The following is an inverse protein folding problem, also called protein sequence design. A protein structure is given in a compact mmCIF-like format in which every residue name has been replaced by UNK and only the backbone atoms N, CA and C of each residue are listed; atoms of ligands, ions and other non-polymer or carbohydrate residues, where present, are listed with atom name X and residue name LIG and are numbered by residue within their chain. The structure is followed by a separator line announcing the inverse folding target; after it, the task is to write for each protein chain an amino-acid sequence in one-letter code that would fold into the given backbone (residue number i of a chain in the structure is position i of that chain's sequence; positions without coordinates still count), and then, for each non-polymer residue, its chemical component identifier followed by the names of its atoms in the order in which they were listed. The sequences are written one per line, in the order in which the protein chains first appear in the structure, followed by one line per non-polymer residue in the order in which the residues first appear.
data_IF_767186558181
#
_entry.id   IF_767186558181
#
_cell.length_a   1.000
_cell.length_b   1.000
_cell.length_c   1.000
_cell.angle_alpha   90.00
_cell.angle_beta   90.00
_cell.angle_gamma   90.00
#
_symmetry.space_group_name_H-M   'P 1'
#
loop_
_entity.id
_entity.type
_entity.pdbx_description
1 polymer ?
#
# COMPACT_ATOMS: atom_id res chain seq x y z
N UNK A 1 1.64 -25.59 -0.44
CA UNK A 1 0.33 -25.36 -1.59
C UNK A 1 -0.27 -24.24 -1.94
N UNK A 2 -0.40 -23.61 -0.99
CA UNK A 2 -1.13 -22.04 -1.20
C UNK A 2 -0.51 -21.05 -1.43
N UNK A 3 0.54 -20.92 -1.35
CA UNK A 3 1.71 -20.28 -1.82
C UNK A 3 1.93 -20.25 -3.38
N UNK A 4 2.50 -21.67 -3.97
CA UNK A 4 2.42 -21.39 -5.43
C UNK A 4 1.46 -21.60 -6.04
N UNK A 5 0.04 -21.86 -5.77
CA UNK A 5 -0.86 -21.47 -6.42
C UNK A 5 -1.50 -20.11 -6.75
N UNK A 6 -0.87 -19.03 -5.28
CA UNK A 6 -1.32 -17.70 -5.74
C UNK A 6 0.00 -17.30 -6.90
N UNK A 7 1.16 -17.71 -6.66
CA UNK A 7 2.24 -17.51 -7.50
C UNK A 7 1.94 -17.84 -8.83
N UNK A 8 1.44 -18.81 -9.18
CA UNK A 8 1.01 -19.46 -10.59
C UNK A 8 0.09 -18.75 -10.95
N UNK A 9 -1.32 -18.14 -10.29
CA UNK A 9 -1.86 -17.88 -11.21
C UNK A 9 -1.84 -16.13 -11.56
N UNK A 10 -0.70 -15.33 -10.71
CA UNK A 10 -0.10 -14.23 -10.75
C UNK A 10 1.05 -14.03 -12.48
N UNK A 11 1.49 -15.29 -11.71
CA UNK A 11 2.17 -15.70 -13.34
C UNK A 11 1.46 -15.80 -15.01
N UNK A 12 0.61 -16.54 -14.66
CA UNK A 12 -0.34 -16.61 -15.22
C UNK A 12 -1.16 -15.32 -16.12
N UNK A 13 -1.52 -14.30 -15.29
CA UNK A 13 -1.71 -13.37 -15.46
C UNK A 13 -1.03 -12.29 -16.17
N UNK A 14 0.35 -12.23 -15.45
CA UNK A 14 1.60 -11.28 -15.97
C UNK A 14 2.02 -11.73 -17.39
N UNK A 15 2.02 -13.26 -17.85
CA UNK A 15 1.97 -13.70 -18.75
C UNK A 15 1.16 -13.55 -20.38
N UNK A 16 -0.09 -13.30 -19.78
CA UNK A 16 -0.89 -12.68 -20.43
C UNK A 16 -1.02 -11.55 -20.97
N UNK A 17 -0.95 -10.37 -20.49
CA UNK A 17 -0.28 -9.22 -20.65
C UNK A 17 0.81 -8.97 -21.23
N UNK A 18 1.88 -9.80 -21.12
CA UNK A 18 2.90 -10.07 -21.83
C UNK A 18 3.14 -10.66 -23.38
N UNK A 19 2.09 -11.70 -23.35
CA UNK A 19 1.49 -12.24 -24.85
C UNK A 19 0.90 -10.91 -25.26
N UNK A 20 -0.01 -10.34 -24.73
CA UNK A 20 -0.97 -8.64 -25.22
C UNK A 20 0.14 -7.76 -25.75
N UNK A 21 1.59 -7.91 -25.46
CA UNK A 21 2.55 -6.66 -25.98
C UNK A 21 2.38 -5.26 -24.73
N UNK A 22 1.79 -5.33 -23.78
CA UNK A 22 1.88 -4.55 -22.67
C UNK A 22 3.18 -3.87 -22.39
N UNK A 23 3.36 -2.72 -22.65
CA UNK A 23 4.81 -2.39 -22.01
C UNK A 23 5.24 -3.04 -20.71
N UNK A 24 4.46 -2.81 -19.63
CA UNK A 24 5.00 -3.04 -18.48
C UNK A 24 3.79 -3.62 -17.23
N UNK A 25 4.00 -3.71 -16.39
CA UNK A 25 2.67 -4.42 -15.76
C UNK A 25 2.89 -3.55 -14.22
N UNK A 26 1.22 -3.37 -13.82
CA UNK A 26 1.02 -2.81 -12.40
C UNK A 26 0.33 -4.27 -11.71
N UNK A 27 0.28 -4.04 -10.38
CA UNK A 27 -0.23 -5.06 -9.56
C UNK A 27 -1.22 -3.94 -8.73
N UNK A 28 -2.09 -3.64 -8.47
CA UNK A 28 -2.47 -2.99 -7.49
C UNK A 28 -3.20 -3.63 -6.57
N UNK A 29 -2.32 -4.14 -5.75
CA UNK A 29 -2.34 -5.06 -4.53
C UNK A 29 -0.72 -4.87 -3.33
N UNK A 30 -1.25 -4.59 -2.70
CA UNK A 30 -0.03 -4.09 -1.46
C UNK A 30 0.88 -5.77 -1.38
N UNK A 31 -0.40 -6.75 -0.66
CA UNK A 31 0.35 -8.15 -0.44
C UNK A 31 0.91 -8.82 -1.30
N UNK A 32 0.49 -8.47 -2.46
CA UNK A 32 0.87 -9.83 -3.66
C UNK A 32 1.99 -8.94 -3.90
N UNK A 33 2.81 -8.13 -3.60
CA UNK A 33 4.37 -7.78 -3.69
C UNK A 33 5.00 -8.94 -2.86
N UNK A 34 4.95 -9.84 -2.06
CA UNK A 34 4.83 -10.70 -1.32
C UNK A 34 5.68 -11.68 -2.50
N UNK A 35 5.34 -11.96 -3.49
CA UNK A 35 5.63 -12.86 -4.64
C UNK A 35 6.28 -11.90 -6.25
N UNK A 36 6.68 -10.43 -5.30
CA UNK A 36 6.94 -9.54 -6.33
C UNK A 36 8.84 -10.14 -7.42
N UNK A 37 9.28 -10.87 -6.97
CA UNK A 37 10.90 -11.11 -7.24
C UNK A 37 10.65 -12.38 -7.36
N UNK A 38 10.08 -13.34 -7.18
CA UNK A 38 9.69 -14.65 -7.89
C UNK A 38 9.11 -14.31 -9.48
N UNK A 39 7.88 -13.26 -9.52
CA UNK A 39 7.31 -12.60 -10.62
C UNK A 39 8.21 -12.26 -11.23
N UNK A 40 9.51 -11.64 -11.38
CA UNK A 40 10.85 -10.79 -11.73
C UNK A 40 11.54 -11.79 -12.69
N UNK A 41 11.89 -13.04 -11.71
CA UNK A 41 12.43 -13.92 -12.19
C UNK A 41 11.60 -15.08 -13.92
N UNK A 42 10.26 -14.78 -13.98
CA UNK A 42 9.35 -15.26 -14.70
C UNK A 42 8.51 -14.54 -16.03
N UNK A 43 9.21 -13.15 -15.46
CA UNK A 43 8.24 -12.43 -16.47
C UNK A 43 9.27 -11.51 -17.27
N UNK A 44 9.33 -11.04 -18.62
CA UNK A 44 10.35 -10.44 -19.06
C UNK A 44 10.10 -8.71 -19.39
N UNK A 45 9.01 -8.59 -19.12
CA UNK A 45 8.48 -6.87 -19.21
C UNK A 45 8.70 -6.65 -17.76
N UNK A 46 9.38 -5.20 -17.31
CA UNK A 46 8.73 -4.48 -16.28
C UNK A 46 7.36 -4.37 -15.20
N UNK A 47 8.10 -5.25 -14.43
CA UNK A 47 6.63 -4.72 -12.83
C UNK A 47 6.97 -4.08 -12.15
N UNK A 48 6.22 -3.22 -12.01
CA UNK A 48 6.32 -1.61 -11.17
C UNK A 48 6.17 -1.92 -9.73
N UNK A 49 6.43 -2.06 -9.32
CA UNK A 49 6.85 -2.32 -7.50
C UNK A 49 5.90 -1.22 -6.98
N UNK A 50 4.56 -1.07 -5.86
CA UNK A 50 3.72 -0.55 -5.02
C UNK A 50 4.52 0.03 -4.41
N UNK A 51 4.81 -0.98 -2.80
CA UNK A 51 6.02 -0.44 -2.15
C UNK A 51 7.52 0.41 -2.52
N UNK A 52 8.00 0.02 -3.64
CA UNK A 52 9.35 0.21 -4.14
C UNK A 52 8.48 1.84 -4.53
N UNK A 53 7.78 1.98 -5.16
CA UNK A 53 7.49 3.56 -5.47
C UNK A 53 7.18 4.17 -4.72
N UNK A 54 6.36 3.66 -3.46
CA UNK A 54 5.65 4.67 -2.48
C UNK A 54 7.55 4.80 -1.78
N UNK A 55 8.58 4.14 -1.32
CA UNK A 55 9.76 4.56 -0.77
C UNK A 55 10.30 5.20 -1.70
N UNK A 56 10.29 5.42 -2.88
CA UNK A 56 11.03 6.41 -3.87
C UNK A 56 10.05 7.63 -3.67
N UNK A 57 8.73 7.42 -3.58
CA UNK A 57 8.23 8.81 -3.20
C UNK A 57 8.67 9.21 -2.16
N UNK A 58 8.61 8.69 -1.41
CA UNK A 58 8.95 9.16 0.34
C UNK A 58 10.17 9.73 0.79
N UNK A 59 11.22 8.71 -0.05
CA UNK A 59 13.00 9.15 0.14
C UNK A 59 12.96 10.73 -0.32
N UNK A 60 11.88 11.27 -1.64
CA UNK A 60 11.76 12.90 -2.40
C UNK A 60 11.57 13.87 -1.63
N UNK A 61 10.01 13.16 -0.40
CA UNK A 61 9.64 14.10 0.07
C UNK A 61 9.26 13.98 1.80
N UNK A 62 10.32 13.30 1.82
CA UNK A 62 10.81 13.24 3.83
C UNK A 62 12.02 13.16 3.71
N UNK A 63 12.47 13.65 5.17
CA UNK A 63 13.95 13.35 5.54
C UNK A 63 14.10 11.90 6.03
N UNK A 64 15.25 11.78 5.69
CA UNK A 64 15.88 10.32 6.63
C UNK A 64 15.53 10.34 7.91
N UNK A 65 15.01 9.25 8.27
CA UNK A 65 14.99 8.58 10.09
C UNK A 65 13.56 9.23 10.51
N UNK A 66 12.94 9.51 9.20
CA UNK A 66 11.29 9.99 9.35
C UNK A 66 10.82 8.80 10.24
N UNK A 67 9.91 8.96 10.87
CA UNK A 67 9.33 7.85 11.95
C UNK A 67 7.48 7.91 11.10
N UNK A 68 7.58 6.49 10.60
CA UNK A 68 6.59 6.76 9.34
C UNK A 68 5.75 5.03 9.63
N UNK A 69 4.01 5.73 10.14
CA UNK A 69 3.24 4.72 9.91
C UNK A 69 2.78 3.39 9.03
N UNK A 70 2.89 2.30 9.37
CA UNK A 70 2.20 1.51 8.25
C UNK A 70 0.53 1.06 8.92
N UNK A 71 -0.26 1.22 8.06
CA UNK A 71 -1.75 0.71 7.77
C UNK A 71 -1.86 -0.20 6.55
N UNK A 72 -1.85 -1.47 6.94
CA UNK A 72 -2.47 -2.37 6.17
C UNK A 72 -2.89 -3.86 6.71
N UNK A 73 -2.77 -4.49 5.60
CA UNK A 73 -3.57 -5.90 6.11
C UNK A 73 -2.24 -7.10 7.21
N UNK A 74 -2.82 -7.51 7.78
CA UNK A 74 -1.87 -8.46 8.74
C UNK A 74 -0.74 -8.95 8.10
N UNK A 75 -1.10 -9.52 6.35
CA UNK A 75 -0.32 -10.31 5.70
C UNK A 75 0.65 -8.95 4.74
N UNK A 76 0.57 -8.15 4.43
CA UNK A 76 1.50 -6.88 4.15
C UNK A 76 2.63 -6.79 5.25
N UNK A 77 1.76 -6.75 6.70
CA UNK A 77 2.53 -6.87 7.84
C UNK A 77 3.55 -7.81 7.89
N UNK A 78 3.42 -9.43 7.81
CA UNK A 78 3.73 -10.46 7.87
C UNK A 78 4.83 -11.00 6.80
N UNK A 79 4.74 -10.91 5.77
CA UNK A 79 5.42 -10.91 4.50
C UNK A 79 6.32 -9.44 4.80
N UNK A 80 6.41 -8.16 5.11
CA UNK A 80 7.27 -7.42 5.18
C UNK A 80 7.65 -6.67 4.01
N UNK A 81 6.66 -6.75 3.07
CA UNK A 81 7.25 -6.30 1.94
C UNK A 81 7.60 -4.53 1.76
N UNK A 82 7.19 -4.13 2.97
CA UNK A 82 7.45 -2.38 2.92
C UNK A 82 8.97 -2.42 3.72
N UNK A 83 9.18 -3.46 4.08
CA UNK A 83 9.93 -3.45 5.22
C UNK A 83 11.86 -3.61 4.37
N UNK A 84 11.41 -4.05 3.42
CA UNK A 84 12.69 -4.36 2.07
C UNK A 84 13.11 -2.81 1.91
N UNK A 85 12.31 -2.30 1.65
CA UNK A 85 12.68 -1.03 0.63
C UNK A 85 13.16 0.20 1.78
N UNK A 86 11.85 0.38 2.85
CA UNK A 86 12.10 1.32 4.58
C UNK A 86 13.22 1.21 5.51
N UNK A 87 14.17 0.42 5.97
CA UNK A 87 14.38 -0.11 6.96
C UNK A 87 15.50 0.62 7.15
N UNK A 88 16.55 1.05 5.95
CA UNK A 88 17.47 1.68 5.87
C UNK A 88 17.75 3.26 6.32
N UNK A 89 16.34 3.74 6.13
CA UNK A 89 16.59 5.37 6.22
C UNK A 89 15.41 5.96 6.53
N UNK A 90 14.40 5.04 6.96
CA UNK A 90 13.19 6.09 7.83
C UNK A 90 12.67 4.48 8.89
N UNK A 91 12.17 5.25 9.61
CA UNK A 91 11.60 3.86 11.38
C UNK A 91 10.08 3.77 10.56
N UNK A 92 10.05 2.52 10.04
CA UNK A 92 9.07 1.86 9.83
C UNK A 92 8.17 1.62 10.83
N UNK A 93 6.83 1.89 11.29
CA UNK A 93 6.40 1.35 12.37
C UNK A 93 5.10 0.95 11.83
N UNK A 94 4.68 -0.38 12.92
CA UNK A 94 3.58 -1.28 12.68
C UNK A 94 2.53 -0.81 14.08
N UNK A 95 0.64 -0.87 13.40
CA UNK A 95 -0.45 -0.44 15.00
C UNK A 95 0.42 -1.75 15.55
N UNK A 96 0.07 -1.14 16.98
CA UNK A 96 -0.25 -2.45 17.81
C UNK A 96 -1.15 -3.29 17.44
N UNK A 97 -1.02 -4.70 18.13
CA UNK A 97 -2.23 -5.64 18.30
C UNK A 97 -3.60 -5.49 18.21
N UNK A 98 -3.72 -4.86 18.88
CA UNK A 98 -5.09 -4.58 19.51
C UNK A 98 -5.77 -3.29 18.64
N UNK A 99 -4.89 -2.20 17.59
CA UNK A 99 -5.43 -1.21 16.82
C UNK A 99 -5.72 -2.44 15.61
N UNK A 100 -4.42 -3.10 15.34
CA UNK A 100 -4.75 -3.79 13.77
C UNK A 100 -6.17 -4.08 13.91
N UNK A 101 -6.19 -5.46 14.95
CA UNK A 101 -7.00 -5.89 14.79
C UNK A 101 -8.51 -5.11 14.83
N UNK A 102 -9.18 -4.13 15.86
CA UNK A 102 -9.72 -3.36 16.92
C UNK A 102 -10.64 -2.34 15.45
N UNK A 103 -9.56 -1.87 14.38
CA UNK A 103 -9.42 -0.88 13.70
C UNK A 103 -9.53 -1.18 12.76
N UNK A 104 -8.21 -1.27 12.00
CA UNK A 104 -7.21 -1.32 10.33
C UNK A 104 -8.15 -2.42 10.12
N UNK A 105 -8.25 -3.81 10.70
CA UNK A 105 -8.95 -4.97 10.18
C UNK A 105 -10.04 -4.75 9.79
N UNK A 106 -10.98 -4.03 10.94
CA UNK A 106 -12.93 -3.38 10.55
C UNK A 106 -12.79 -2.54 9.41
N UNK A 107 -12.14 -1.67 9.77
CA UNK A 107 -12.12 -0.56 8.29
C UNK A 107 -11.91 -1.12 6.84
N UNK A 108 -10.94 -1.85 7.01
CA UNK A 108 -10.26 -2.55 5.42
C UNK A 108 -11.79 -3.54 4.54
N UNK A 109 -12.09 -4.52 5.88
CA UNK A 109 -13.61 -5.29 5.92
C UNK A 109 -14.59 -4.50 5.64
N UNK A 110 -15.15 -3.06 6.46
CA UNK A 110 -16.27 -2.58 5.95
C UNK A 110 -16.09 -2.12 4.86
N UNK A 111 -14.76 -1.54 4.25
CA UNK A 111 -15.24 -0.94 2.75
C UNK A 111 -15.19 -2.10 1.66
N UNK A 112 -14.79 -3.53 1.86
CA UNK A 112 -14.91 -4.10 1.54
C UNK A 112 -16.54 -4.90 1.21
N UNK A 113 -17.31 -4.61 2.44
CA UNK A 113 -18.78 -4.64 2.33
C UNK A 113 -19.60 -3.19 1.67
N UNK A 114 -18.75 -2.55 0.95
CA UNK A 114 -19.60 -0.89 0.70
C UNK A 114 -19.90 0.35 1.67
N UNK A 115 -19.46 -0.69 3.45
CA UNK A 115 -19.97 0.35 4.33
C UNK A 115 -19.15 1.66 4.36
N UNK A 116 -18.83 1.99 3.70
CA UNK A 116 -17.64 3.30 3.65
C UNK A 116 -17.79 4.56 4.46
N UNK A 117 -19.14 4.70 5.10
CA UNK A 117 -19.15 5.66 6.24
C UNK A 117 -18.97 5.28 7.45
N UNK A 118 -19.11 3.69 7.64
CA UNK A 118 -18.42 3.09 9.00
C UNK A 118 -16.99 2.93 9.09
N UNK A 119 -16.55 2.58 7.79
CA UNK A 119 -15.27 1.86 7.28
C UNK A 119 -14.19 3.49 7.86
N UNK A 120 -14.36 4.99 7.31
CA UNK A 120 -14.60 6.21 7.61
C UNK A 120 -14.03 6.42 9.14
N UNK A 121 -15.19 5.81 9.93
CA UNK A 121 -15.11 5.57 11.55
C UNK A 121 -14.29 4.87 12.56
N UNK A 122 -14.41 3.72 11.51
CA UNK A 122 -13.84 2.58 12.30
C UNK A 122 -12.06 2.34 12.18
N UNK A 123 -11.44 3.86 10.91
CA UNK A 123 -9.97 3.66 10.71
C UNK A 123 -9.41 5.16 11.80
N UNK A 124 -10.70 5.82 12.22
CA UNK A 124 -9.98 7.54 12.85
C UNK A 124 -8.86 6.72 13.76
N UNK A 125 -9.36 5.80 15.07
CA UNK A 125 -8.58 5.54 16.35
C UNK A 125 -7.14 4.65 15.77
N UNK A 126 -6.92 4.59 14.40
CA UNK A 126 -5.38 3.82 14.25
C UNK A 126 -5.05 5.10 13.75
N UNK A 127 -5.46 5.82 12.91
CA UNK A 127 -4.64 7.21 12.81
C UNK A 127 -4.37 7.97 14.06
N UNK A 128 -4.94 8.19 14.72
CA UNK A 128 -4.94 9.29 16.14
C UNK A 128 -3.75 8.21 16.93
N UNK A 129 -3.47 6.88 16.57
CA UNK A 129 -2.65 6.46 17.64
C UNK A 129 -1.21 6.41 16.90
N UNK A 130 -1.03 6.62 15.62
CA UNK A 130 0.34 6.92 14.79
C UNK A 130 0.66 8.12 15.27
N UNK A 131 -0.15 9.39 15.08
CA UNK A 131 -0.30 10.51 15.73
C UNK A 131 0.00 11.10 17.11
N UNK A 132 -0.53 10.32 17.72
CA UNK A 132 0.15 10.07 19.38
C UNK A 132 2.18 9.61 19.79
N UNK A 133 2.10 8.45 18.95
CA UNK A 133 3.10 8.23 18.91
C UNK A 133 4.40 8.80 17.95
N UNK A 134 3.67 9.91 17.70
CA UNK A 134 4.53 11.16 16.86
C UNK A 134 5.51 10.11 15.21
N UNK A 135 4.55 9.91 14.52
CA UNK A 135 4.81 9.32 13.51
C UNK A 135 4.35 10.53 12.42
N UNK A 136 5.19 11.31 11.41
CA UNK A 136 5.11 12.25 11.04
C UNK A 136 4.58 12.28 9.10
N UNK A 137 4.50 10.67 8.63
CA UNK A 137 3.67 10.05 7.95
C UNK A 137 3.04 8.93 7.67
N UNK A 138 2.12 8.63 7.45
CA UNK A 138 1.69 7.29 7.23
C UNK A 138 0.89 6.94 5.92
N UNK A 139 1.43 5.62 5.47
CA UNK A 139 1.28 4.57 4.43
C UNK A 139 0.23 4.08 4.40
N UNK A 140 -0.59 4.41 3.73
CA UNK A 140 -1.96 3.46 3.12
C UNK A 140 -2.11 2.41 2.51
N UNK A 141 -0.88 1.26 3.17
CA UNK A 141 -0.36 0.24 2.67
C UNK A 141 -2.16 -0.92 2.29
N UNK A 142 -2.97 -0.77 1.95
CA UNK A 142 -4.02 -1.64 2.00
C UNK A 142 -4.68 -1.04 0.38
N UNK A 143 -5.37 -1.27 -0.41
CA UNK A 143 -6.25 -0.04 -1.52
C UNK A 143 -7.64 0.22 -0.82
N UNK A 144 -8.09 -0.28 0.43
CA UNK A 144 -9.39 -0.28 0.95
C UNK A 144 -8.38 1.49 1.75
N UNK A 145 -7.91 1.38 2.38
CA UNK A 145 -7.58 2.62 3.31
C UNK A 145 -7.53 3.95 2.70
N UNK A 146 -7.54 4.56 1.53
CA UNK A 146 -7.75 5.85 1.09
C UNK A 146 -8.99 5.89 1.04
N UNK A 147 -9.55 4.72 0.46
CA UNK A 147 -11.52 4.82 0.42
C UNK A 147 -12.00 5.29 1.86
N UNK A 148 -11.35 4.66 3.12
CA UNK A 148 -12.10 4.93 4.31
C UNK A 148 -11.14 5.96 4.58
N UNK A 149 -10.17 6.78 4.32
CA UNK A 149 -9.52 7.71 4.72
C UNK A 149 -10.44 9.24 4.06
N UNK A 150 -10.35 8.89 2.55
CA UNK A 150 -10.76 9.97 2.11
C UNK A 150 -12.08 10.51 1.80
N UNK A 151 -12.96 9.18 1.39
CA UNK A 151 -14.31 9.02 0.99
C UNK A 151 -15.43 10.36 1.56
N UNK A 152 -14.72 10.57 2.78
CA UNK A 152 -15.71 12.12 3.19
C UNK A 152 -15.03 13.06 3.72
N UNK A 153 -14.78 14.14 3.31
CA UNK A 153 -14.38 15.10 3.08
C UNK A 153 -14.61 16.04 4.42
N UNK A 154 -15.44 15.79 5.38
CA UNK A 154 -15.64 16.12 6.73
C UNK A 154 -15.67 15.91 7.53
N UNK A 155 -14.26 14.60 7.31
CA UNK A 155 -13.79 13.85 8.66
C UNK A 155 -12.13 14.96 8.85
N UNK A 156 -11.82 15.03 9.84
CA UNK A 156 -10.99 16.16 10.62
C UNK A 156 -9.68 15.64 9.78
N UNK A 157 -9.33 14.22 9.06
CA UNK A 157 -8.03 13.27 8.12
C UNK A 157 -7.84 13.43 7.62
N UNK A 158 -9.23 14.19 6.40
CA UNK A 158 -9.08 14.23 5.00
C UNK A 158 -8.98 15.63 4.81
N UNK A 159 -8.71 16.79 5.43
CA UNK A 159 -8.03 17.76 5.72
C UNK A 159 -6.43 17.61 5.92
N UNK A 160 -6.21 17.24 6.63
CA UNK A 160 -4.91 16.42 7.11
C UNK A 160 -4.11 15.56 5.82
N UNK A 161 -4.54 15.48 4.60
CA UNK A 161 -4.07 15.06 3.45
C UNK A 161 -2.14 14.82 3.01
N UNK A 162 -2.09 15.44 3.69
CA UNK A 162 -0.18 15.66 3.66
C UNK A 162 0.43 15.14 4.58
N UNK A 163 -0.20 14.02 5.74
CA UNK A 163 0.53 13.38 6.62
C UNK A 163 0.02 12.04 6.00
N UNK A 164 -0.57 11.58 4.66
CA UNK A 164 -0.65 10.07 4.43
C UNK A 164 0.15 10.07 3.18
N UNK A 165 0.49 8.80 2.81
CA UNK A 165 1.17 8.65 1.42
C UNK A 165 0.58 7.23 1.05
N UNK A 166 -0.07 7.44 -0.02
CA UNK A 166 -0.98 6.50 -0.54
C UNK A 166 -0.45 6.01 -2.07
N UNK A 167 -0.05 4.79 -1.51
CA UNK A 167 0.43 4.09 -2.86
C UNK A 167 -0.33 3.63 -4.17
N UNK A 168 -1.94 3.95 -4.14
CA UNK A 168 -2.19 3.63 -5.28
C UNK A 168 -2.16 4.85 -5.77
N UNK A 169 -2.44 5.84 -5.16
CA UNK A 169 -2.25 7.15 -6.03
C UNK A 169 -0.82 7.39 -6.96
N UNK A 170 0.05 7.01 -6.12
CA UNK A 170 1.55 7.41 -6.57
C UNK A 170 1.60 6.62 -7.65
N UNK A 171 1.21 4.78 -7.58
CA UNK A 171 1.65 3.85 -8.80
C UNK A 171 0.89 4.78 -9.61
N UNK A 172 -0.86 5.31 -9.68
CA UNK A 172 -1.01 5.85 -10.77
C UNK A 172 -0.44 6.87 -11.58
N UNK A 173 -0.22 7.85 -10.80
CA UNK A 173 1.00 8.42 -11.36
C UNK A 173 2.14 8.27 -12.16
N UNK A 174 3.31 7.13 -11.49
CA UNK A 174 4.24 6.63 -12.41
C UNK A 174 3.46 5.97 -13.48
N UNK A 175 2.02 5.25 -13.42
CA UNK A 175 1.92 4.83 -14.56
C UNK A 175 1.26 5.62 -16.03
N UNK A 176 0.91 7.02 -15.42
CA UNK A 176 0.75 8.19 -16.21
C UNK A 176 1.95 8.72 -16.72
N UNK A 177 3.02 8.93 -16.35
CA UNK A 177 4.13 9.16 -16.31
C UNK A 177 4.83 8.71 -17.43
N UNK A 178 4.65 7.12 -16.95
CA UNK A 178 5.73 6.07 -18.20
C UNK A 178 4.47 6.00 -19.23
N UNK A 179 3.42 5.67 -19.25
CA UNK A 179 2.65 6.29 -20.66
C UNK A 179 3.16 7.09 -21.69
N UNK A 180 3.13 8.24 -21.25
CA UNK A 180 3.32 9.65 -22.55
C UNK A 180 5.46 9.41 -22.73
N UNK A 181 5.92 8.45 -21.69
CA UNK A 181 7.24 8.06 -22.67
C UNK A 181 7.66 7.22 -23.15
N UNK A 182 6.16 6.51 -24.03
CA UNK A 182 6.04 5.29 -24.71
C UNK A 182 5.64 6.03 -26.08
#
# INVERSE_FOLDING_TARGET
KKYYNVLNELVKGCKLLQKNKCKFIVIPCNTAHYWYDDLKKKIKIPILSMPEQAYLYTKRNCKTETKIGLLSTEATIKTKVYNKYFNNKFYLVHPSKIVQKKYVNLAIKLVKQGKVREASKAIQPAITYFKRIKCNKIILGCTELPVAVFAFKSYKFAKESKIFIDPNLILAEVCKSKYRSI
#
